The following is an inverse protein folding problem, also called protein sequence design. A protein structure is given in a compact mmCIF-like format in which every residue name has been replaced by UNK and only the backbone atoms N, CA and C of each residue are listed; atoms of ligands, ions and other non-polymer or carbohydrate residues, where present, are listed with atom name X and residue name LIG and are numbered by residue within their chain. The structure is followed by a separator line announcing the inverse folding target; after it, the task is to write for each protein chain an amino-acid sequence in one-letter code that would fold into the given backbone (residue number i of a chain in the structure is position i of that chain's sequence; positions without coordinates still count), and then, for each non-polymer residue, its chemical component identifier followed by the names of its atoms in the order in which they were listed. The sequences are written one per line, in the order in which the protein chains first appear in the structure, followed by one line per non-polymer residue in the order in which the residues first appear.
data_IF_186179436081
#
_entry.id   IF_186179436081
#
_cell.length_a   1.000
_cell.length_b   1.000
_cell.length_c   1.000
_cell.angle_alpha   90.00
_cell.angle_beta   90.00
_cell.angle_gamma   90.00
#
_symmetry.space_group_name_H-M   'P 1'
#
loop_
_entity.id
_entity.type
_entity.pdbx_description
1 polymer ?
#
# COMPACT_ATOMS: atom_id res chain seq x y z
N UNK A 1 4.53 -19.86 -11.48
CA UNK A 1 5.44 -20.40 -11.11
C UNK A 1 5.84 -19.27 -9.90
N UNK A 2 6.29 -18.27 -11.18
CA UNK A 2 7.48 -16.88 -10.38
C UNK A 2 6.29 -16.25 -9.18
N UNK A 3 5.22 -15.94 -9.09
CA UNK A 3 4.36 -15.59 -8.56
C UNK A 3 4.33 -16.09 -7.44
N UNK A 4 3.67 -16.84 -7.33
CA UNK A 4 3.37 -18.02 -5.80
C UNK A 4 5.01 -18.20 -4.90
N UNK A 5 5.47 -18.34 -5.90
CA UNK A 5 6.90 -18.26 -5.03
C UNK A 5 7.52 -17.15 -4.38
N UNK A 6 7.51 -15.83 -4.84
CA UNK A 6 7.83 -14.54 -4.67
C UNK A 6 7.05 -14.25 -3.18
N UNK A 7 5.73 -14.84 -3.57
CA UNK A 7 4.58 -13.91 -2.54
C UNK A 7 4.80 -14.82 -1.12
N UNK A 8 5.51 -16.46 -1.47
CA UNK A 8 5.90 -17.14 -0.33
C UNK A 8 7.20 -16.58 0.36
N UNK A 9 7.96 -16.16 -0.53
CA UNK A 9 8.87 -15.88 0.22
C UNK A 9 8.83 -14.75 1.23
N UNK A 10 7.99 -13.74 0.91
CA UNK A 10 7.67 -12.68 1.56
C UNK A 10 6.94 -13.20 2.85
N UNK A 11 5.88 -13.80 2.69
CA UNK A 11 5.33 -14.50 3.74
C UNK A 11 6.31 -15.36 4.90
N UNK A 12 7.40 -15.52 4.07
CA UNK A 12 8.25 -16.69 4.94
C UNK A 12 9.19 -15.88 6.08
N UNK A 13 9.86 -14.59 5.20
CA UNK A 13 10.38 -13.41 5.57
C UNK A 13 9.27 -12.85 6.86
N UNK A 14 8.57 -12.61 6.82
CA UNK A 14 7.51 -11.78 7.95
C UNK A 14 7.30 -12.81 9.09
N UNK A 15 7.16 -14.13 8.72
CA UNK A 15 7.34 -15.12 10.06
C UNK A 15 8.53 -15.73 10.44
N UNK A 16 9.80 -14.68 10.30
CA UNK A 16 10.90 -15.16 10.91
C UNK A 16 11.12 -14.10 11.59
N UNK A 17 10.24 -12.68 11.48
CA UNK A 17 10.41 -11.52 11.97
C UNK A 17 9.19 -11.08 13.18
N UNK A 18 8.26 -11.91 13.04
CA UNK A 18 6.62 -12.00 13.80
C UNK A 18 7.41 -12.99 14.81
N UNK A 19 7.11 -12.28 16.31
CA UNK A 19 6.81 -13.03 17.64
C UNK A 19 6.31 -14.63 17.07
N UNK A 20 6.59 -15.36 17.39
CA UNK A 20 6.45 -16.76 17.64
C UNK A 20 5.15 -17.60 18.00
N UNK A 21 5.08 -16.64 19.66
CA UNK A 21 3.69 -16.61 20.09
C UNK A 21 2.48 -15.91 19.73
N UNK A 22 2.63 -15.01 18.57
CA UNK A 22 1.40 -14.45 17.39
C UNK A 22 1.79 -14.53 16.06
N UNK A 23 2.74 -15.29 15.69
CA UNK A 23 2.99 -15.32 14.63
C UNK A 23 1.67 -15.80 13.74
N UNK A 24 0.56 -16.19 14.28
CA UNK A 24 -1.01 -16.46 12.96
C UNK A 24 -1.45 -15.18 13.05
N UNK A 25 -1.44 -14.41 14.09
CA UNK A 25 -2.27 -13.44 14.47
C UNK A 25 -1.58 -11.88 12.92
N UNK A 26 -0.60 -12.38 13.36
CA UNK A 26 0.44 -11.19 12.01
C UNK A 26 0.16 -11.45 11.04
N UNK A 27 0.40 -13.23 10.44
CA UNK A 27 -0.09 -13.56 9.35
C UNK A 27 -1.59 -13.26 8.54
N UNK A 28 -2.32 -13.24 9.75
CA UNK A 28 -3.99 -13.02 9.01
C UNK A 28 -3.99 -11.36 8.55
N UNK A 29 -3.45 -10.60 9.49
CA UNK A 29 -3.57 -9.22 9.29
C UNK A 29 -2.52 -9.09 7.49
N UNK A 30 -1.64 -9.79 8.00
CA UNK A 30 -1.10 -8.90 6.45
C UNK A 30 -1.18 -9.99 5.11
N UNK A 31 -2.38 -10.93 5.34
CA UNK A 31 -3.06 -10.92 4.70
C UNK A 31 -4.21 -10.24 4.38
N UNK A 32 -4.91 -9.73 5.33
CA UNK A 32 -6.35 -8.61 4.78
C UNK A 32 -5.70 -7.17 4.34
N UNK A 33 -3.93 -7.05 5.06
CA UNK A 33 -3.65 -5.44 4.84
C UNK A 33 -3.41 -5.44 2.69
N UNK A 34 -2.83 -6.85 3.06
CA UNK A 34 -2.53 -7.04 1.13
C UNK A 34 -3.67 -7.36 0.54
N UNK A 35 -4.86 -7.91 0.45
CA UNK A 35 -5.65 -7.62 -0.25
C UNK A 35 -6.55 -6.36 -0.30
N UNK A 36 -6.44 -5.61 0.89
CA UNK A 36 -7.11 -3.74 0.89
C UNK A 36 -6.07 -3.39 0.12
N UNK A 37 -4.71 -3.36 -0.16
CA UNK A 37 -3.65 -2.74 -0.29
C UNK A 37 -3.62 -2.88 -2.11
N UNK A 38 -4.17 -4.20 -2.17
CA UNK A 38 -4.20 -4.54 -3.87
C UNK A 38 -5.63 -3.69 -4.31
N UNK A 39 -6.72 -3.58 -3.61
CA UNK A 39 -8.15 -2.71 -4.23
C UNK A 39 -7.97 -1.63 -3.86
N UNK A 40 -7.38 -1.17 -3.04
CA UNK A 40 -6.80 0.46 -2.62
C UNK A 40 -6.49 0.99 -3.79
N UNK A 41 -5.11 0.63 -4.29
CA UNK A 41 -3.89 0.63 -5.10
C UNK A 41 -4.79 0.97 -6.66
N UNK A 42 -5.73 -0.18 -7.12
CA UNK A 42 -6.40 -0.08 -8.19
C UNK A 42 -7.24 1.44 -8.11
N UNK A 43 -8.36 1.57 -6.95
CA UNK A 43 -9.19 2.47 -6.64
C UNK A 43 -8.47 3.77 -6.65
N UNK A 44 -7.32 3.86 -6.30
CA UNK A 44 -6.73 4.99 -6.34
C UNK A 44 -6.07 5.38 -7.42
N UNK A 45 -5.69 4.32 -8.04
CA UNK A 45 -5.13 4.93 -9.80
C UNK A 45 -5.87 5.33 -10.25
N UNK A 46 -6.98 4.66 -10.84
CA UNK A 46 -8.23 5.32 -11.33
C UNK A 46 -8.48 6.00 -11.16
N UNK A 47 -8.98 6.83 -9.67
CA UNK A 47 -9.45 8.39 -9.14
C UNK A 47 -8.44 9.23 -10.02
N UNK A 48 -6.89 8.55 -9.61
CA UNK A 48 -5.90 9.85 -10.14
C UNK A 48 -6.02 9.68 -11.54
N UNK A 49 -6.03 8.89 -12.71
CA UNK A 49 -6.40 9.11 -13.62
C UNK A 49 -7.26 9.81 -14.52
N UNK A 50 -8.21 9.78 -13.69
CA UNK A 50 -10.01 10.60 -13.93
C UNK A 50 -9.55 12.18 -13.49
N UNK A 51 -8.98 12.24 -12.71
CA UNK A 51 -8.10 13.84 -12.19
C UNK A 51 -7.38 14.60 -13.06
N UNK A 52 -6.15 13.77 -13.35
CA UNK A 52 -5.10 13.93 -14.42
C UNK A 52 -5.49 13.95 -15.86
N UNK A 53 -6.50 13.23 -16.07
CA UNK A 53 -7.26 13.35 -17.65
C UNK A 53 -8.00 14.84 -18.37
N UNK A 54 -6.98 15.52 -19.09
CA UNK A 54 -7.56 16.89 -19.34
C UNK A 54 -7.83 16.52 -20.74
N UNK A 55 -9.68 16.89 -21.24
CA UNK A 55 -10.25 16.88 -22.34
C UNK A 55 -10.43 18.25 -22.96
N UNK A 56 -10.48 18.37 -24.00
CA UNK A 56 -10.38 20.11 -24.66
C UNK A 56 -11.16 19.56 -25.81
N UNK A 57 -11.79 20.84 -26.36
CA UNK A 57 -12.86 20.87 -26.92
C UNK A 57 -12.62 21.70 -28.42
N UNK A 58 -12.69 21.45 -29.71
CA UNK A 58 -12.20 21.67 -30.22
C UNK A 58 -13.07 23.69 -31.35
N UNK A 59 -13.73 24.33 -30.39
CA UNK A 59 -14.34 25.37 -30.68
C UNK A 59 -14.55 26.38 -30.14
N UNK A 60 -13.60 26.04 -28.73
CA UNK A 60 -13.38 26.77 -27.83
C UNK A 60 -11.98 26.78 -27.13
N UNK A 61 -10.79 27.45 -27.31
CA UNK A 61 -9.80 27.17 -26.80
C UNK A 61 -9.96 27.83 -25.47
N UNK A 62 -10.78 27.67 -24.63
CA UNK A 62 -11.02 28.90 -23.22
C UNK A 62 -11.72 27.63 -22.94
N UNK A 63 -12.39 26.44 -22.73
CA UNK A 63 -13.11 25.46 -22.01
C UNK A 63 -12.82 24.35 -21.58
N UNK A 64 -12.42 24.37 -21.10
CA UNK A 64 -11.94 23.22 -20.69
C UNK A 64 -13.16 21.72 -20.22
N UNK A 65 -13.00 21.02 -20.83
CA UNK A 65 -13.84 19.61 -20.49
C UNK A 65 -13.58 18.93 -19.51
N UNK A 66 -13.08 19.33 -18.91
CA UNK A 66 -12.65 18.04 -17.50
C UNK A 66 -13.09 18.60 -16.32
N UNK A 67 -14.09 19.10 -16.19
CA UNK A 67 -15.35 19.62 -14.94
C UNK A 67 -16.37 18.52 -15.06
N UNK A 68 -16.47 17.43 -14.31
CA UNK A 68 -17.69 16.78 -13.50
C UNK A 68 -19.28 17.38 -13.78
N UNK A 69 -18.68 19.00 -13.44
CA UNK A 69 -20.54 19.72 -14.05
C UNK A 69 -19.95 19.47 -15.57
N UNK A 70 -21.60 18.90 -16.32
CA UNK A 70 -21.59 19.09 -17.55
C UNK A 70 -21.64 20.37 -17.77
N UNK A 71 -20.67 21.56 -18.51
CA UNK A 71 -20.80 22.88 -18.99
C UNK A 71 -21.39 22.36 -20.49
N UNK A 72 -22.49 22.72 -20.09
CA UNK A 72 -23.94 22.36 -20.92
C UNK A 72 -23.54 23.11 -22.43
N UNK A 73 -22.85 23.96 -22.69
CA UNK A 73 -22.45 24.19 -23.96
C UNK A 73 -21.38 23.66 -24.60
N UNK A 74 -20.84 22.28 -24.22
CA UNK A 74 -20.27 21.29 -25.82
C UNK A 74 -21.02 20.14 -26.24
N UNK A 75 -22.22 20.32 -25.32
CA UNK A 75 -23.43 18.82 -25.85
C UNK A 75 -24.05 20.00 -26.94
N UNK A 76 -24.28 20.91 -26.99
CA UNK A 76 -24.84 22.21 -27.63
C UNK A 76 -24.70 21.94 -29.45
N UNK A 77 -23.04 21.41 -29.37
CA UNK A 77 -23.02 22.01 -30.85
C UNK A 77 -22.21 20.13 -30.97
N UNK A 78 -22.30 19.31 -32.30
CA UNK A 78 -22.21 17.91 -32.29
C UNK A 78 -20.53 18.12 -32.55
N UNK A 79 -20.08 18.24 -31.28
CA UNK A 79 -18.22 18.64 -31.47
C UNK A 79 -17.76 17.23 -30.74
N UNK A 80 -17.02 16.30 -31.52
CA UNK A 80 -16.29 15.23 -30.56
C UNK A 80 -15.55 15.93 -29.84
N UNK A 81 -15.44 15.56 -28.46
CA UNK A 81 -14.25 15.88 -27.77
C UNK A 81 -13.37 15.16 -27.92
N UNK A 82 -11.54 15.52 -27.67
CA UNK A 82 -10.48 14.88 -28.21
C UNK A 82 -9.74 14.95 -26.89
N UNK A 83 -9.32 13.81 -26.31
CA UNK A 83 -7.95 13.68 -24.88
C UNK A 83 -6.90 14.38 -25.87
N UNK A 84 -6.95 15.40 -25.20
CA UNK A 84 -5.45 16.38 -25.50
C UNK A 84 -4.32 16.00 -24.48
N UNK A 85 -4.29 15.29 -23.44
CA UNK A 85 -3.64 14.82 -22.69
C UNK A 85 -4.16 13.42 -21.77
N UNK A 86 -3.50 12.53 -22.18
CA UNK A 86 -4.04 11.35 -21.16
C UNK A 86 -3.64 10.79 -20.01
N UNK A 87 -4.20 11.18 -18.96
CA UNK A 87 -3.98 10.79 -17.32
C UNK A 87 -3.10 9.59 -17.53
N UNK A 88 -3.48 8.97 -18.10
CA UNK A 88 -2.15 7.20 -17.86
C UNK A 88 -0.98 7.64 -18.09
N UNK A 89 -0.69 8.24 -18.76
CA UNK A 89 0.88 8.43 -19.03
C UNK A 89 1.45 9.39 -18.07
N UNK A 90 0.67 10.99 -17.83
CA UNK A 90 1.27 11.67 -16.29
C UNK A 90 1.43 10.91 -15.59
N UNK A 91 0.41 9.93 -14.92
CA UNK A 91 0.14 9.15 -13.52
C UNK A 91 0.78 8.16 -13.62
N UNK A 92 1.68 7.48 -14.88
CA UNK A 92 2.60 6.44 -15.15
C UNK A 92 4.13 6.96 -14.58
N UNK A 93 4.35 8.09 -15.07
CA UNK A 93 5.37 8.78 -14.95
C UNK A 93 5.72 9.38 -13.44
N UNK A 94 4.52 10.19 -12.84
CA UNK A 94 4.58 10.63 -11.42
C UNK A 94 4.64 8.84 -10.50
N UNK A 95 4.50 8.02 -10.78
CA UNK A 95 4.30 6.84 -9.89
C UNK A 95 5.69 5.78 -10.22
N UNK A 96 6.13 6.21 -11.24
CA UNK A 96 7.95 5.89 -11.14
C UNK A 96 8.55 7.14 -10.44
N UNK A 97 8.91 8.05 -10.40
CA UNK A 97 8.88 9.02 -9.34
C UNK A 97 8.82 8.73 -8.17
N UNK A 98 7.10 8.74 -7.75
CA UNK A 98 7.44 8.50 -6.22
C UNK A 98 8.08 7.08 -6.03
N UNK A 99 8.05 5.61 -6.81
CA UNK A 99 8.65 4.72 -6.52
C UNK A 99 10.54 4.75 -6.30
N UNK A 100 11.25 5.44 -7.20
CA UNK A 100 12.34 5.79 -7.31
C UNK A 100 12.70 6.66 -6.29
N UNK A 101 12.09 7.48 -5.88
CA UNK A 101 11.41 8.44 -4.52
C UNK A 101 11.92 7.33 -2.84
N UNK A 102 10.77 6.28 -3.37
CA UNK A 102 10.76 5.36 -2.41
C UNK A 102 11.78 4.43 -1.97
N UNK A 103 12.28 3.84 -3.14
CA UNK A 103 13.69 3.09 -3.56
C UNK A 103 14.74 3.96 -2.10
N UNK A 104 15.21 5.02 -2.78
CA UNK A 104 16.46 5.50 -2.17
C UNK A 104 15.51 5.92 -0.68
N UNK A 105 14.48 6.51 -0.05
CA UNK A 105 14.57 6.37 1.27
C UNK A 105 14.35 5.20 1.98
N UNK A 106 14.25 4.00 1.62
CA UNK A 106 14.17 2.79 2.10
C UNK A 106 15.23 1.98 1.68
N UNK A 107 15.92 2.04 0.51
CA UNK A 107 17.07 1.34 0.36
C UNK A 107 18.59 1.55 2.11
N UNK A 108 18.05 2.61 2.99
CA UNK A 108 18.76 2.89 3.61
C UNK A 108 18.43 2.26 4.83
N UNK A 109 17.17 1.91 5.19
CA UNK A 109 16.36 1.16 5.70
C UNK A 109 16.39 -0.44 6.07
N UNK A 110 16.50 -0.90 4.15
CA UNK A 110 16.36 -2.35 4.72
C UNK A 110 17.83 -2.75 4.94
N UNK A 111 19.07 -1.76 4.90
CA UNK A 111 20.44 -2.07 4.94
C UNK A 111 20.57 -2.46 6.58
N UNK A 112 19.81 -1.71 7.75
CA UNK A 112 20.10 -2.32 9.18
C UNK A 112 19.21 -3.22 10.03
N UNK A 113 17.87 -4.21 9.55
CA UNK A 113 17.44 -4.93 10.16
C UNK A 113 17.73 -6.51 10.06
N UNK A 114 18.23 -6.54 9.02
CA UNK A 114 18.89 -8.00 8.72
C UNK A 114 19.76 -8.68 9.58
N UNK A 115 20.50 -7.57 10.28
CA UNK A 115 21.47 -8.11 11.01
C UNK A 115 21.23 -7.96 12.78
N UNK A 116 20.26 -7.53 12.98
CA UNK A 116 19.14 -7.30 14.23
C UNK A 116 18.94 -9.03 14.68
N UNK A 117 19.91 -9.55 15.75
CA UNK A 117 19.02 -10.82 16.31
C UNK A 117 17.72 -10.92 17.07
N UNK A 118 17.49 -12.06 17.25
CA UNK A 118 16.10 -12.16 17.39
C UNK A 118 15.51 -12.40 18.32
N UNK A 119 16.53 -11.81 19.29
CA UNK A 119 16.56 -11.56 20.71
C UNK A 119 16.36 -10.54 21.35
N UNK A 120 16.41 -9.18 20.36
CA UNK A 120 15.84 -8.00 20.52
C UNK A 120 14.27 -7.20 20.69
N UNK A 121 13.79 -8.53 19.51
CA UNK A 121 12.33 -8.35 18.95
C UNK A 121 11.25 -9.34 19.98
N UNK A 122 11.46 -10.09 20.49
CA UNK A 122 10.75 -10.82 21.62
C UNK A 122 11.04 -9.77 23.01
N UNK A 123 9.00 -10.05 22.81
CA UNK A 123 8.80 -9.04 24.32
C UNK A 123 8.94 -10.10 25.43
N UNK A 124 9.97 -9.46 26.92
CA UNK A 124 10.47 -10.18 27.86
C UNK A 124 8.89 -10.02 28.34
N UNK A 125 8.11 -11.36 28.72
CA UNK A 125 7.34 -11.78 30.07
C UNK A 125 7.51 -11.81 31.18
N UNK A 126 7.33 -11.32 31.52
CA UNK A 126 7.52 -11.29 33.09
C UNK A 126 6.66 -12.58 33.61
N UNK A 127 6.93 -13.72 33.77
CA UNK A 127 6.05 -14.84 34.66
C UNK A 127 5.72 -14.77 35.94
N UNK A 128 4.69 -13.90 36.01
CA UNK A 128 4.18 -13.75 37.24
C UNK A 128 3.47 -15.19 37.20
N UNK A 129 3.39 -16.35 36.72
CA UNK A 129 2.77 -17.53 37.02
C UNK A 129 3.05 -18.60 38.19
N UNK A 130 4.58 -18.43 38.01
CA UNK A 130 5.72 -18.69 38.90
C UNK A 130 5.36 -18.19 40.63
N UNK A 131 5.64 -17.09 40.81
CA UNK A 131 4.97 -16.81 42.44
C UNK A 131 3.60 -17.33 42.84
N UNK A 132 2.78 -17.30 42.31
CA UNK A 132 1.31 -17.79 42.81
C UNK A 132 1.29 -19.20 43.40
N UNK A 133 2.09 -20.04 42.55
CA UNK A 133 2.15 -21.36 42.96
C UNK A 133 2.99 -21.68 43.99
N UNK A 134 4.11 -20.78 44.10
CA UNK A 134 4.97 -20.66 45.50
C UNK A 134 4.33 -20.25 46.72
N UNK A 135 3.52 -19.36 46.67
CA UNK A 135 2.33 -18.77 47.56
C UNK A 135 2.04 -19.58 48.51
N UNK A 136 1.15 -20.73 47.31
CA UNK A 136 0.27 -21.51 47.84
C UNK A 136 0.73 -22.78 48.59
N UNK A 137 1.73 -22.98 48.09
CA UNK A 137 2.49 -24.58 48.60
C UNK A 137 2.77 -24.26 50.54
N UNK A 138 3.11 -22.81 50.47
CA UNK A 138 3.82 -22.59 51.96
C UNK A 138 3.04 -21.92 53.19
N UNK A 139 1.19 -22.44 52.99
CA UNK A 139 0.40 -21.92 53.11
C UNK A 139 -0.53 -23.37 53.90
N UNK A 140 0.33 -24.81 54.00
CA UNK A 140 -0.33 -25.42 54.23
C UNK A 140 -0.03 -26.32 55.83
#
# INVERSE_FOLDING_TARGET
MLNTTMRLARHSLFSRISDPRFGGIYMALLNTFASMGVSLSTSLAISLIDFLTLKACLFNYNSNCSTKSPNSTCKTNRSSCFVLVNGYYVESVLCVLFGIGWYYIFCGTFKSPQIKSSSHWMVNVKNNTVKKNETTENNG
#
